data_IF_235294238123
#
_entry.id   IF_235294238123
#
_cell.length_a   1.000
_cell.length_b   1.000
_cell.length_c   1.000
_cell.angle_alpha   90.00
_cell.angle_beta   90.00
_cell.angle_gamma   90.00
#
_symmetry.space_group_name_H-M   'P 1'
#
loop_
_entity.id
_entity.type
_entity.pdbx_description
1 polymer ?
#
# COMPACT_ATOMS: atom_id res chain seq x y z
N UNK A 1 -2.51 -32.89 19.90
CA UNK A 1 -1.77 -32.48 19.31
C UNK A 1 -0.06 -32.79 20.60
N UNK A 2 1.18 -33.06 20.17
CA UNK A 2 2.41 -33.41 20.85
C UNK A 2 2.61 -32.14 21.40
N UNK A 3 3.97 -32.12 22.35
CA UNK A 3 4.18 -30.69 23.28
C UNK A 3 5.79 -30.75 22.77
N UNK A 4 6.29 -29.75 23.15
CA UNK A 4 7.62 -29.90 23.37
C UNK A 4 8.27 -31.09 24.55
N UNK A 5 7.55 -30.98 25.66
CA UNK A 5 7.79 -32.07 26.37
C UNK A 5 7.74 -33.24 25.81
N UNK A 6 6.67 -33.92 24.83
CA UNK A 6 6.23 -35.49 24.39
C UNK A 6 7.83 -35.23 23.40
N UNK A 7 8.31 -34.45 22.63
CA UNK A 7 9.27 -34.47 22.27
C UNK A 7 10.85 -35.04 22.83
N UNK A 8 10.75 -33.72 23.81
CA UNK A 8 11.78 -34.25 24.74
C UNK A 8 11.91 -35.35 25.24
N UNK A 9 10.71 -36.07 25.62
CA UNK A 9 10.95 -37.59 26.56
C UNK A 9 10.85 -38.43 25.55
N UNK A 10 10.72 -38.57 23.99
CA UNK A 10 10.75 -39.40 23.14
C UNK A 10 12.22 -39.71 22.09
N UNK A 11 12.87 -38.31 22.25
CA UNK A 11 14.29 -38.24 21.95
C UNK A 11 15.26 -38.28 23.19
N UNK A 12 14.52 -38.17 24.49
CA UNK A 12 14.92 -39.12 25.84
C UNK A 12 16.58 -37.83 26.06
N UNK A 13 15.91 -36.60 26.17
CA UNK A 13 16.64 -35.66 26.27
C UNK A 13 16.28 -34.42 27.30
N UNK A 14 16.66 -33.94 27.64
CA UNK A 14 16.05 -32.45 28.64
C UNK A 14 15.31 -31.25 27.58
N UNK A 15 14.57 -30.93 28.08
CA UNK A 15 13.42 -29.95 27.05
C UNK A 15 14.26 -28.44 27.04
N UNK A 16 14.79 -28.05 27.90
CA UNK A 16 15.66 -27.15 27.13
C UNK A 16 16.94 -27.56 25.88
N UNK A 17 17.40 -28.73 25.92
CA UNK A 17 18.21 -29.18 24.18
C UNK A 17 17.16 -29.65 23.21
N UNK A 18 15.80 -29.81 23.51
CA UNK A 18 14.80 -29.64 22.51
C UNK A 18 14.89 -27.80 22.06
N UNK A 19 14.65 -27.06 22.54
CA UNK A 19 14.35 -25.76 22.13
C UNK A 19 15.40 -25.43 21.68
N UNK A 20 16.74 -25.91 22.38
CA UNK A 20 18.07 -25.21 21.46
C UNK A 20 18.21 -25.86 20.43
N UNK A 21 17.69 -27.31 19.52
CA UNK A 21 17.76 -27.41 18.68
C UNK A 21 16.58 -27.19 17.47
N UNK A 22 15.74 -26.72 18.16
CA UNK A 22 14.38 -26.38 17.28
C UNK A 22 14.94 -24.94 17.11
N UNK A 23 15.69 -24.49 17.53
CA UNK A 23 16.00 -22.51 17.67
C UNK A 23 17.37 -22.73 16.62
N UNK A 24 18.27 -23.65 16.61
CA UNK A 24 19.58 -23.76 15.63
C UNK A 24 20.54 -23.36 16.67
N UNK A 25 21.03 -23.02 17.92
CA UNK A 25 21.46 -22.41 18.80
C UNK A 25 22.99 -23.26 18.59
N UNK A 26 23.92 -22.66 18.69
CA UNK A 26 25.00 -22.83 18.27
C UNK A 26 25.72 -23.98 19.68
N UNK A 27 26.20 -25.04 19.70
CA UNK A 27 26.80 -25.92 20.70
C UNK A 27 26.03 -26.77 20.68
N UNK A 28 25.28 -27.45 20.26
CA UNK A 28 24.20 -28.76 20.41
C UNK A 28 25.23 -29.74 19.72
N UNK A 29 25.73 -30.67 20.10
CA UNK A 29 25.88 -31.93 19.47
C UNK A 29 24.86 -32.88 18.48
N UNK A 30 25.68 -33.01 17.65
CA UNK A 30 25.04 -33.78 16.32
C UNK A 30 24.14 -34.96 16.87
N UNK A 31 24.55 -35.77 17.96
CA UNK A 31 23.78 -36.63 18.38
C UNK A 31 22.70 -36.17 18.74
N UNK A 32 22.36 -35.12 19.72
CA UNK A 32 21.40 -34.41 20.14
C UNK A 32 20.54 -33.92 18.96
N UNK A 33 20.75 -33.40 17.83
CA UNK A 33 19.76 -32.71 16.76
C UNK A 33 19.22 -34.12 16.39
N UNK A 34 20.21 -35.06 15.94
CA UNK A 34 19.99 -36.57 15.41
C UNK A 34 18.27 -37.12 15.94
N UNK A 35 18.73 -37.01 16.82
CA UNK A 35 17.73 -37.63 18.51
C UNK A 35 16.39 -36.82 18.62
N UNK A 36 16.67 -35.61 18.28
CA UNK A 36 15.42 -34.44 18.39
C UNK A 36 14.75 -34.32 16.93
N UNK A 37 15.45 -34.49 15.91
CA UNK A 37 14.61 -34.67 14.88
C UNK A 37 13.75 -35.85 13.81
N UNK A 38 14.35 -36.66 15.02
CA UNK A 38 14.13 -38.12 14.81
C UNK A 38 12.40 -38.46 15.76
N UNK A 39 12.42 -37.84 16.84
CA UNK A 39 11.30 -37.17 17.94
C UNK A 39 10.51 -36.33 17.29
N UNK A 40 10.91 -35.43 16.35
CA UNK A 40 9.71 -34.64 16.20
C UNK A 40 9.09 -34.72 14.73
N UNK A 41 9.74 -35.81 13.66
CA UNK A 41 9.46 -36.57 12.79
C UNK A 41 8.60 -37.66 13.21
N UNK A 42 8.96 -38.22 14.20
CA UNK A 42 7.69 -39.42 15.09
C UNK A 42 6.33 -38.78 15.60
N UNK A 43 6.38 -38.02 16.00
CA UNK A 43 5.17 -37.14 16.75
C UNK A 43 4.52 -36.17 16.07
N UNK A 44 4.83 -36.06 14.75
CA UNK A 44 4.81 -34.87 13.76
C UNK A 44 4.62 -33.91 14.39
N UNK A 45 5.37 -33.68 15.15
CA UNK A 45 5.49 -32.22 16.27
C UNK A 45 5.61 -30.69 14.98
N UNK A 46 4.51 -30.12 15.18
CA UNK A 46 5.47 -28.50 14.86
C UNK A 46 5.51 -27.62 15.66
N UNK A 47 6.75 -27.08 15.82
CA UNK A 47 6.64 -25.96 16.73
C UNK A 47 6.22 -24.87 16.70
N UNK A 48 5.35 -24.76 17.95
CA UNK A 48 4.77 -23.37 18.25
C UNK A 48 5.17 -22.13 17.90
N UNK A 49 5.17 -21.42 16.68
CA UNK A 49 5.80 -20.08 16.65
C UNK A 49 5.44 -18.99 17.88
N UNK A 50 4.05 -18.70 18.25
CA UNK A 50 3.21 -18.24 19.11
C UNK A 50 4.09 -18.41 20.48
N UNK A 51 4.19 -19.55 20.84
CA UNK A 51 4.81 -20.13 22.51
C UNK A 51 6.58 -19.01 22.13
N UNK A 52 7.14 -19.75 20.89
CA UNK A 52 8.64 -18.61 20.50
C UNK A 52 8.53 -17.26 20.73
N UNK A 53 7.82 -16.82 19.74
CA UNK A 53 7.63 -15.14 19.53
C UNK A 53 7.36 -14.55 21.13
N UNK A 54 6.23 -14.93 22.05
CA UNK A 54 6.13 -14.79 23.79
C UNK A 54 7.67 -14.95 24.07
N UNK A 55 8.51 -15.59 23.78
CA UNK A 55 9.83 -15.33 24.67
C UNK A 55 10.91 -14.70 24.01
N UNK A 56 10.92 -14.00 22.69
CA UNK A 56 11.46 -13.49 21.73
C UNK A 56 10.83 -12.11 21.61
N UNK A 57 9.83 -11.63 22.17
CA UNK A 57 8.94 -10.59 22.13
C UNK A 57 8.95 -10.39 20.24
N UNK A 58 8.28 -10.91 19.73
CA UNK A 58 8.71 -10.79 18.41
C UNK A 58 7.38 -11.81 17.68
N UNK A 59 6.37 -11.18 16.86
CA UNK A 59 5.36 -12.76 16.25
C UNK A 59 6.33 -12.70 14.62
N UNK A 60 7.23 -11.99 14.35
CA UNK A 60 7.55 -11.52 12.91
C UNK A 60 6.75 -11.48 11.56
N UNK A 61 5.51 -10.30 12.09
CA UNK A 61 4.72 -10.40 11.72
C UNK A 61 4.41 -8.50 10.96
N UNK A 62 4.20 -8.45 10.31
CA UNK A 62 3.87 -6.87 9.88
C UNK A 62 2.59 -6.87 9.44
N UNK A 63 1.77 -6.22 9.54
CA UNK A 63 0.20 -5.24 8.82
C UNK A 63 0.87 -5.04 8.27
N UNK A 64 -0.21 -5.18 6.85
CA UNK A 64 -0.75 -3.62 6.19
C UNK A 64 -2.32 -3.47 5.89
N UNK A 65 -2.51 -2.16 6.25
CA UNK A 65 -3.66 -2.03 6.06
C UNK A 65 -4.19 -0.83 5.26
N UNK A 66 -4.98 -1.38 4.25
CA UNK A 66 -5.08 -0.70 2.97
C UNK A 66 -6.56 -0.27 2.70
N UNK A 67 -7.36 0.52 1.85
CA UNK A 67 -8.81 0.69 1.48
C UNK A 67 -8.97 -0.34 1.49
N UNK A 68 -8.24 -0.75 -0.32
CA UNK A 68 -9.10 -1.83 -0.93
C UNK A 68 -8.46 -2.80 -1.56
N UNK A 69 -8.44 -4.37 -1.38
CA UNK A 69 -7.40 -4.88 -2.58
C UNK A 69 -8.05 -5.33 -3.77
N UNK A 70 -9.41 -4.54 -3.92
CA UNK A 70 -9.85 -4.44 -5.64
C UNK A 70 -9.36 -3.56 -5.96
N UNK A 71 -8.31 -2.58 -5.87
CA UNK A 71 -7.58 -1.36 -6.60
C UNK A 71 -6.82 -2.14 -6.74
N UNK A 72 -6.15 -1.95 -7.85
CA UNK A 72 -4.99 -3.11 -8.70
C UNK A 72 -3.57 -2.05 -8.05
N UNK A 73 -3.38 -0.78 -7.81
CA UNK A 73 -2.96 0.01 -7.41
C UNK A 73 -2.13 -0.93 -5.96
N UNK A 74 -3.32 -0.71 -4.75
CA UNK A 74 -3.11 -1.21 -3.59
C UNK A 74 -2.70 -2.99 -3.46
N UNK A 75 -3.68 -3.67 -4.49
CA UNK A 75 -2.94 -5.12 -4.65
C UNK A 75 -1.22 -5.31 -5.56
N UNK A 76 -1.02 -4.53 -6.29
CA UNK A 76 0.34 -4.44 -6.23
C UNK A 76 1.18 -4.39 -5.51
N UNK A 77 0.83 -2.93 -4.55
CA UNK A 77 1.51 -2.64 -3.51
C UNK A 77 1.72 -3.69 -2.55
N UNK A 78 0.62 -4.02 -2.33
CA UNK A 78 0.65 -5.79 -1.19
C UNK A 78 1.26 -6.80 -1.58
N UNK A 79 1.73 -6.86 -3.16
CA UNK A 79 2.39 -8.28 -3.31
C UNK A 79 3.52 -7.62 -3.37
N UNK A 80 4.44 -6.43 -3.73
CA UNK A 80 5.65 -6.08 -3.24
C UNK A 80 5.93 -5.88 -1.34
N UNK A 81 4.85 -5.53 -0.90
CA UNK A 81 5.04 -5.75 0.46
C UNK A 81 5.51 -7.20 1.11
N UNK A 82 4.70 -7.78 0.76
CA UNK A 82 4.77 -9.06 0.79
C UNK A 82 6.19 -9.65 0.79
N UNK A 83 6.64 -9.53 -0.54
CA UNK A 83 8.03 -10.51 -1.14
C UNK A 83 8.95 -9.82 -0.19
N UNK A 84 9.11 -8.47 -0.22
CA UNK A 84 10.09 -8.11 0.70
C UNK A 84 10.41 -8.01 2.62
N UNK A 85 9.38 -8.55 2.87
CA UNK A 85 8.70 -9.05 4.20
C UNK A 85 9.25 -10.66 4.40
N UNK A 86 8.66 -11.14 3.03
CA UNK A 86 9.25 -12.78 3.03
C UNK A 86 10.84 -12.75 3.01
N UNK A 87 11.87 -11.63 2.82
CA UNK A 87 13.00 -11.81 2.68
C UNK A 87 13.78 -11.71 3.50
N UNK A 88 12.94 -10.95 4.31
CA UNK A 88 13.50 -10.22 5.60
C UNK A 88 13.10 -11.42 6.85
N UNK A 89 11.93 -12.32 6.41
CA UNK A 89 11.38 -13.48 7.06
C UNK A 89 10.47 -13.01 8.37
N UNK A 90 10.04 -11.94 7.50
CA UNK A 90 8.29 -11.66 8.41
C UNK A 90 7.33 -12.74 7.35
N UNK A 91 6.16 -12.14 8.41
CA UNK A 91 4.61 -12.49 7.74
C UNK A 91 4.40 -11.50 7.24
N UNK A 92 3.55 -11.16 6.40
CA UNK A 92 2.25 -9.96 6.08
C UNK A 92 0.62 -10.20 6.62
N UNK A 93 0.40 -9.19 7.32
CA UNK A 93 -1.26 -9.90 7.93
C UNK A 93 -1.72 -8.25 7.21
N UNK A 94 -2.20 -9.00 5.75
CA UNK A 94 -3.39 -8.19 4.96
C UNK A 94 -4.72 -7.74 6.03
N UNK A 95 -5.09 -6.55 6.29
CA UNK A 95 -5.70 -6.00 6.78
C UNK A 95 -6.55 -4.61 5.44
N UNK A 96 -7.65 -4.95 4.95
CA UNK A 96 -8.88 -4.63 4.24
C UNK A 96 -9.71 -3.91 4.72
N UNK A 97 -9.56 -2.67 4.96
CA UNK A 97 -10.63 -1.76 5.54
C UNK A 97 -12.18 -1.26 4.84
N UNK A 98 -12.22 -1.61 3.57
CA UNK A 98 -12.96 -1.36 2.84
C UNK A 98 -13.75 0.14 2.85
N UNK A 99 -12.64 1.36 3.00
CA UNK A 99 -13.26 2.54 3.06
C UNK A 99 -14.13 2.49 4.56
N UNK A 100 -14.15 1.86 5.76
CA UNK A 100 -14.82 2.02 6.87
C UNK A 100 -13.85 2.34 8.42
N UNK A 101 -14.04 3.43 8.37
CA UNK A 101 -13.31 3.65 9.54
C UNK A 101 -13.02 3.31 10.74
N UNK A 102 -14.44 2.65 11.12
CA UNK A 102 -14.56 1.82 12.21
C UNK A 102 -13.16 0.21 11.96
N UNK A 103 -13.81 -0.30 10.72
CA UNK A 103 -12.75 -1.29 10.60
C UNK A 103 -11.66 -1.22 10.58
N UNK A 104 -11.12 0.15 10.12
CA UNK A 104 -9.62 0.25 10.54
C UNK A 104 -9.04 0.70 11.98
N UNK A 105 -9.73 1.44 12.38
CA UNK A 105 -9.54 1.49 13.79
C UNK A 105 -9.95 0.15 14.58
N UNK A 106 -10.71 -0.64 14.18
CA UNK A 106 -10.28 -2.65 14.84
C UNK A 106 -8.88 -3.19 14.34
N UNK A 107 -8.82 -3.09 13.37
CA UNK A 107 -7.51 -3.48 12.81
C UNK A 107 -6.48 -2.73 13.89
N UNK A 108 -6.03 -1.79 13.49
CA UNK A 108 -5.06 -0.90 15.03
C UNK A 108 -5.02 -1.68 15.99
N UNK A 109 -6.16 -1.76 16.43
CA UNK A 109 -6.50 -2.15 18.31
C UNK A 109 -5.86 -4.02 17.94
N UNK A 110 -6.38 -4.40 17.11
CA UNK A 110 -6.01 -5.88 16.58
C UNK A 110 -4.25 -6.16 16.65
N UNK A 111 -3.70 -5.26 15.98
CA UNK A 111 -2.24 -5.34 15.81
C UNK A 111 -1.63 -5.18 17.00
N UNK A 112 -2.35 -4.12 17.49
CA UNK A 112 -1.66 -4.25 19.28
C UNK A 112 -1.86 -5.21 20.11
N UNK A 113 -3.06 -5.42 20.34
CA UNK A 113 -3.50 -6.82 20.71
C UNK A 113 -3.03 -7.83 20.69
N UNK A 114 -2.86 -8.40 19.22
CA UNK A 114 -2.30 -9.50 18.79
C UNK A 114 -0.82 -9.79 18.78
N UNK A 115 -0.10 -8.61 19.12
CA UNK A 115 1.81 -8.00 19.55
C UNK A 115 2.37 -8.23 17.70
N UNK A 116 1.58 -7.59 17.35
CA UNK A 116 2.39 -7.53 15.53
C UNK A 116 3.24 -6.44 15.95
N UNK A 117 4.45 -6.89 14.71
CA UNK A 117 5.61 -6.49 15.41
C UNK A 117 5.55 -4.90 14.75
N UNK A 118 5.25 -4.33 13.96
CA UNK A 118 4.87 -3.10 12.77
C UNK A 118 3.49 -2.98 12.30
N UNK A 119 3.30 -1.53 11.73
CA UNK A 119 2.25 -1.26 10.57
C UNK A 119 2.82 -0.56 9.41
N UNK A 120 2.35 -0.81 8.24
CA UNK A 120 2.38 -0.47 6.76
C UNK A 120 0.98 -0.16 6.97
N UNK A 121 0.50 1.31 6.86
CA UNK A 121 -0.74 1.84 6.36
C UNK A 121 -0.99 2.74 5.29
N UNK A 122 -1.81 2.75 4.08
CA UNK A 122 -2.67 3.69 3.20
C UNK A 122 -3.85 4.02 3.93
N UNK A 123 -4.19 4.96 4.73
CA UNK A 123 -5.53 5.41 5.21
C UNK A 123 -5.56 7.10 4.37
N UNK A 124 -6.74 7.50 4.63
CA UNK A 124 -7.85 8.56 4.53
C UNK A 124 -8.25 8.85 5.27
N UNK A 125 -8.32 8.16 6.92
CA UNK A 125 -9.35 8.65 7.94
C UNK A 125 -7.84 9.77 8.97
N UNK A 126 -8.43 10.57 9.72
CA UNK A 126 -8.13 11.00 10.80
C UNK A 126 -7.53 9.92 11.88
N UNK A 127 -6.15 9.28 11.69
CA UNK A 127 -6.32 8.18 12.99
C UNK A 127 -4.99 8.93 13.54
N UNK A 128 -4.62 10.14 13.61
CA UNK A 128 -3.89 10.54 14.85
C UNK A 128 -4.25 10.42 16.03
N UNK A 129 -5.58 10.13 16.36
CA UNK A 129 -5.61 9.56 17.86
C UNK A 129 -5.26 8.13 18.14
N UNK A 130 -5.18 7.63 17.04
CA UNK A 130 -4.68 5.92 17.77
C UNK A 130 -3.54 5.20 17.34
N UNK A 131 -2.54 6.08 16.96
CA UNK A 131 -1.25 5.39 16.60
C UNK A 131 -0.33 6.24 17.76
N UNK A 132 -0.95 6.71 19.24
CA UNK A 132 -0.18 6.52 20.27
C UNK A 132 0.17 4.95 21.00
N UNK A 133 -0.17 4.09 20.20
CA UNK A 133 -0.04 2.44 20.65
C UNK A 133 1.68 2.08 20.74
N UNK A 134 2.29 3.26 20.66
CA UNK A 134 3.50 2.45 20.85
C UNK A 134 4.16 1.07 19.71
N UNK A 135 3.96 1.13 18.70
CA UNK A 135 3.90 0.41 17.60
C UNK A 135 4.93 0.55 16.25
N UNK A 136 5.65 0.50 16.02
CA UNK A 136 6.33 1.11 14.99
C UNK A 136 5.45 1.13 13.62
N UNK A 137 5.16 2.61 12.98
CA UNK A 137 4.60 2.66 11.60
C UNK A 137 5.19 3.46 10.48
N UNK A 138 4.76 3.00 9.34
CA UNK A 138 5.33 3.62 8.13
C UNK A 138 3.93 4.07 7.63
N UNK A 139 3.48 5.25 6.93
CA UNK A 139 2.72 5.45 5.87
C UNK A 139 3.07 5.55 4.58
N UNK A 140 1.81 5.89 3.64
CA UNK A 140 2.66 5.62 2.46
C UNK A 140 1.58 7.33 2.03
N UNK A 141 1.91 8.14 0.89
CA UNK A 141 1.46 9.06 0.44
C UNK A 141 0.83 10.06 1.49
N UNK A 142 1.00 9.91 2.79
CA UNK A 142 -0.04 10.44 3.88
C UNK A 142 1.14 10.80 4.94
N UNK A 143 1.41 12.32 5.34
CA UNK A 143 1.92 12.39 6.76
C UNK A 143 1.03 13.08 7.48
N UNK A 144 1.12 12.89 9.30
CA UNK A 144 0.42 13.25 10.14
C UNK A 144 0.80 13.95 11.18
N UNK A 145 0.60 14.78 11.98
CA UNK A 145 1.27 16.07 12.97
C UNK A 145 1.92 15.41 13.54
N UNK A 146 2.00 14.16 14.25
CA UNK A 146 2.84 13.17 14.45
C UNK A 146 3.72 13.02 14.03
N UNK A 147 5.31 12.77 14.31
CA UNK A 147 6.68 11.98 13.58
C UNK A 147 6.76 10.70 12.83
N UNK A 148 5.39 10.25 12.41
CA UNK A 148 5.76 9.17 11.84
C UNK A 148 6.06 8.95 10.38
N UNK A 149 6.94 8.82 10.02
CA UNK A 149 7.58 8.46 9.02
C UNK A 149 6.89 8.25 7.60
N UNK A 150 7.53 8.54 6.70
CA UNK A 150 5.89 8.06 5.06
C UNK A 150 6.65 8.22 4.10
N UNK A 151 6.52 7.27 3.48
CA UNK A 151 7.20 6.67 1.92
C UNK A 151 5.69 7.30 0.98
N UNK A 152 6.52 8.21 -0.10
CA UNK A 152 5.50 8.64 -1.01
C UNK A 152 6.16 8.46 -2.16
N UNK A 153 6.10 9.08 -3.19
CA UNK A 153 6.66 9.10 -4.49
C UNK A 153 6.53 10.40 -5.00
N UNK A 154 6.97 11.01 -5.84
CA UNK A 154 7.36 12.15 -6.54
C UNK A 154 6.01 12.53 -7.23
N UNK A 155 5.03 12.86 -6.76
CA UNK A 155 3.59 13.59 -6.62
C UNK A 155 3.55 14.43 -7.68
N UNK A 156 4.04 15.58 -7.08
CA UNK A 156 4.51 16.98 -7.50
C UNK A 156 4.97 16.86 -9.28
N UNK A 157 6.32 16.38 -9.38
CA UNK A 157 6.81 16.05 -10.81
C UNK A 157 6.18 15.14 -11.91
N UNK A 158 5.25 14.19 -10.72
CA UNK A 158 4.36 12.99 -11.99
C UNK A 158 3.20 14.23 -12.42
N UNK A 159 2.15 14.70 -11.45
CA UNK A 159 1.25 16.09 -11.77
C UNK A 159 2.32 16.70 -13.25
N UNK A 160 3.37 17.88 -12.91
CA UNK A 160 4.13 18.00 -14.18
C UNK A 160 4.20 17.05 -15.42
N UNK A 161 4.54 16.14 -15.50
CA UNK A 161 5.03 14.93 -16.13
C UNK A 161 3.40 14.68 -16.75
N UNK A 162 1.99 15.03 -16.28
CA UNK A 162 1.27 14.62 -16.83
C UNK A 162 0.76 15.37 -17.70
N UNK A 163 0.79 16.98 -17.50
CA UNK A 163 0.34 18.49 -18.36
C UNK A 163 1.63 18.42 -19.52
N UNK A 164 3.05 17.80 -19.15
CA UNK A 164 4.03 17.96 -20.60
C UNK A 164 3.90 17.07 -21.02
N UNK A 165 3.41 15.67 -21.18
CA UNK A 165 2.80 14.54 -22.10
C UNK A 165 1.62 15.00 -22.73
N UNK A 166 0.50 15.47 -22.22
CA UNK A 166 -0.81 16.03 -22.91
C UNK A 166 -0.74 17.16 -23.54
N UNK A 167 0.56 18.08 -23.45
CA UNK A 167 0.48 19.43 -24.59
C UNK A 167 1.80 18.66 -25.57
N UNK A 168 2.80 17.21 -25.30
CA UNK A 168 3.19 16.99 -26.63
C UNK A 168 2.76 16.28 -27.56
N UNK A 169 1.63 15.51 -27.07
CA UNK A 169 0.22 15.07 -27.89
C UNK A 169 -0.68 15.79 -28.32
N UNK A 170 -0.57 17.09 -28.22
CA UNK A 170 -1.13 18.00 -29.04
C UNK A 170 -2.52 18.60 -28.25
N UNK A 171 -2.98 18.35 -27.50
CA UNK A 171 -3.45 18.48 -26.41
C UNK A 171 -3.68 20.40 -26.47
N UNK A 172 -4.26 21.30 -26.55
CA UNK A 172 -4.99 22.71 -26.13
C UNK A 172 -5.51 23.60 -24.98
N UNK A 173 -6.23 22.42 -24.78
CA UNK A 173 -7.65 22.52 -24.04
C UNK A 173 -7.51 21.62 -22.89
N UNK A 174 -6.85 21.54 -21.73
CA UNK A 174 -5.94 20.68 -20.91
C UNK A 174 -7.04 20.83 -19.69
N UNK A 175 -7.75 20.02 -19.09
CA UNK A 175 -8.77 19.36 -18.30
C UNK A 175 -8.15 18.70 -16.86
N UNK A 176 -8.55 18.76 -15.53
CA UNK A 176 -7.82 17.87 -14.30
C UNK A 176 -9.50 17.39 -14.30
N UNK A 177 -9.57 16.01 -13.69
CA UNK A 177 -10.12 15.74 -12.62
C UNK A 177 -9.83 14.61 -11.54
N UNK A 178 -10.31 14.99 -10.24
CA UNK A 178 -10.07 14.46 -9.08
C UNK A 178 -10.82 14.55 -8.24
N UNK A 179 -10.11 13.50 -7.20
CA UNK A 179 -10.27 13.99 -5.75
C UNK A 179 -9.39 14.25 -4.97
N UNK A 180 -9.75 14.82 -3.42
CA UNK A 180 -8.70 14.87 -2.55
C UNK A 180 -9.60 14.57 -1.25
N UNK A 181 -9.06 14.45 0.70
CA UNK A 181 -9.32 14.34 1.19
C UNK A 181 -9.24 15.61 2.32
N UNK A 182 -9.78 15.64 3.38
CA UNK A 182 -9.14 16.81 4.19
C UNK A 182 -8.12 16.85 4.92
N UNK A 183 -7.35 15.28 5.24
CA UNK A 183 -6.45 14.94 5.78
C UNK A 183 -4.91 15.25 4.42
N UNK A 184 -4.13 16.01 5.44
CA UNK A 184 -2.79 16.44 4.50
C UNK A 184 -2.17 15.23 3.58
N UNK A 185 -2.23 14.66 2.29
CA UNK A 185 -1.53 13.55 1.59
C UNK A 185 -0.81 14.36 0.10
N UNK A 186 0.24 13.78 -0.17
CA UNK A 186 1.13 14.22 -1.40
C UNK A 186 0.45 13.69 -2.25
N UNK A 187 -0.68 13.08 -2.40
CA UNK A 187 -1.27 13.04 -3.33
C UNK A 187 -1.97 14.24 -4.31
N UNK A 188 -1.94 15.45 -3.27
CA UNK A 188 -3.00 16.63 -3.70
C UNK A 188 -1.95 17.23 -4.59
N UNK A 189 -0.14 16.54 -4.50
CA UNK A 189 0.90 17.73 -5.20
C UNK A 189 0.44 17.05 -6.74
N UNK A 190 -0.39 16.23 -6.90
CA UNK A 190 -0.67 16.14 -8.48
C UNK A 190 -1.06 17.31 -9.31
N UNK A 191 -2.09 17.34 -8.74
CA UNK A 191 -2.93 18.62 -9.16
C UNK A 191 -2.06 19.87 -9.34
N UNK A 192 -1.45 19.76 -8.32
CA UNK A 192 -0.77 21.55 -7.97
C UNK A 192 0.31 21.31 -9.17
N UNK A 193 1.05 20.47 -9.40
CA UNK A 193 2.31 20.29 -9.95
C UNK A 193 1.86 20.53 -12.05
N UNK A 194 0.44 19.86 -12.42
CA UNK A 194 -0.22 20.00 -13.51
C UNK A 194 -0.73 21.10 -13.60
N UNK A 195 -0.99 21.93 -12.48
CA UNK A 195 -1.71 23.46 -12.50
C UNK A 195 -0.28 24.71 -12.93
N UNK A 196 0.80 24.17 -12.35
CA UNK A 196 1.94 25.35 -12.21
C UNK A 196 2.33 24.92 -13.82
N UNK A 197 3.00 23.30 -14.05
CA UNK A 197 3.52 23.19 -15.04
C UNK A 197 2.86 24.31 -16.90
N UNK A 198 1.16 23.67 -16.49
CA UNK A 198 0.55 24.54 -17.27
C UNK A 198 1.28 26.41 -17.36
N UNK A 199 0.48 26.32 -16.47
CA UNK A 199 0.53 28.02 -16.13
C UNK A 199 1.97 28.70 -16.82
N UNK A 200 2.75 27.80 -16.47
CA UNK A 200 4.31 28.03 -16.92
C UNK A 200 4.33 28.01 -18.22
N UNK A 201 4.16 27.14 -18.81
CA UNK A 201 3.56 27.46 -20.49
C UNK A 201 2.32 28.09 -21.22
N UNK A 202 1.68 29.08 -20.48
CA UNK A 202 0.62 29.61 -20.87
C UNK A 202 -0.59 29.34 -20.99
N UNK A 203 -1.22 27.84 -20.51
CA UNK A 203 -2.03 27.46 -20.76
C UNK A 203 -3.11 27.68 -19.26
N UNK A 204 -4.27 27.61 -19.70
CA UNK A 204 -5.26 27.67 -18.67
C UNK A 204 -5.47 26.42 -18.80
N UNK A 205 -6.56 25.82 -18.03
CA UNK A 205 -7.44 24.88 -18.11
C UNK A 205 -8.54 24.51 -16.81
N UNK A 206 -9.21 23.79 -17.78
CA UNK A 206 -10.76 23.21 -16.77
C UNK A 206 -10.40 22.33 -15.62
N UNK A 207 -11.13 22.42 -14.30
CA UNK A 207 -10.92 21.86 -13.13
C UNK A 207 -11.73 20.97 -12.60
N UNK A 208 -11.77 20.41 -12.11
CA UNK A 208 -13.28 19.22 -11.38
C UNK A 208 -12.34 18.18 -10.18
N UNK A 209 -12.42 19.19 -8.83
CA UNK A 209 -11.61 18.99 -7.78
C UNK A 209 -12.31 18.52 -6.56
N UNK A 210 -12.91 17.42 -6.32
CA UNK A 210 -14.08 16.93 -5.37
C UNK A 210 -13.38 17.07 -4.13
N UNK A 211 -14.06 17.28 -2.82
CA UNK A 211 -13.95 16.88 -1.50
C UNK A 211 -14.58 15.40 -1.25
N UNK A 212 -13.44 13.91 -1.04
CA UNK A 212 -14.09 13.18 -0.26
C UNK A 212 -15.01 13.20 0.59
N UNK A 213 -15.89 12.37 0.70
CA UNK A 213 -16.32 11.19 0.13
C UNK A 213 -17.35 11.75 -1.05
N UNK A 214 -17.01 11.12 -1.76
CA UNK A 214 -17.37 11.81 -3.24
C UNK A 214 -18.26 10.53 -3.71
N UNK A 215 -19.46 10.20 -4.49
CA UNK A 215 -19.94 8.95 -5.40
C UNK A 215 -19.49 9.08 -6.70
N UNK A 216 -19.56 8.10 -6.67
CA UNK A 216 -19.66 7.98 -8.59
C UNK A 216 -20.31 8.42 -9.54
N UNK A 217 -21.67 8.50 -9.69
CA UNK A 217 -22.63 9.41 -10.32
C UNK A 217 -22.12 10.98 -9.95
N UNK A 218 -21.29 11.46 -8.85
CA UNK A 218 -21.69 12.95 -8.96
C UNK A 218 -20.08 12.93 -9.46
N UNK A 219 -19.08 12.27 -9.28
CA UNK A 219 -18.12 12.50 -10.61
C UNK A 219 -18.05 12.59 -11.95
N UNK A 220 -19.71 11.70 -12.33
CA UNK A 220 -19.39 11.62 -13.71
C UNK A 220 -20.03 12.90 -14.01
N UNK A 221 -21.24 13.48 -12.90
CA UNK A 221 -21.80 14.88 -12.88
C UNK A 221 -21.51 15.71 -13.21
N UNK A 222 -20.09 16.05 -12.82
CA UNK A 222 -19.24 17.34 -12.61
C UNK A 222 -18.02 17.11 -13.79
N UNK A 223 -17.60 15.75 -13.90
CA UNK A 223 -17.18 15.37 -15.26
C UNK A 223 -18.02 16.62 -16.76
N UNK A 224 -19.17 16.10 -16.73
CA UNK A 224 -20.50 16.38 -17.95
C UNK A 224 -20.61 17.88 -17.73
N UNK A 225 -20.76 18.50 -16.80
CA UNK A 225 -21.02 20.01 -16.42
C UNK A 225 -19.93 20.35 -16.80
N UNK A 226 -18.24 19.89 -16.62
CA UNK A 226 -17.03 20.62 -16.89
C UNK A 226 -16.84 20.76 -18.50
N UNK A 227 -17.21 19.54 -19.45
CA UNK A 227 -17.12 19.66 -20.50
C UNK A 227 -18.42 20.32 -21.30
N UNK A 228 -19.80 20.54 -20.64
CA UNK A 228 -20.46 21.49 -20.99
C UNK A 228 -20.81 22.72 -21.00
N UNK A 229 -19.28 23.15 -20.19
CA UNK A 229 -19.25 24.76 -20.23
C UNK A 229 -18.05 24.75 -20.99
N UNK A 230 -17.17 24.22 -21.31
CA UNK A 230 -15.86 24.04 -21.76
C UNK A 230 -15.71 22.74 -22.79
N UNK A 231 -16.26 23.53 -23.86
CA UNK A 231 -16.66 22.10 -25.32
C UNK A 231 -15.15 21.96 -25.80
N UNK A 232 -14.18 22.95 -25.91
CA UNK A 232 -13.18 22.98 -26.47
C UNK A 232 -11.97 21.97 -25.94
N UNK A 233 -12.56 21.06 -24.44
CA UNK A 233 -11.45 20.56 -23.66
C UNK A 233 -11.31 19.11 -24.80
N UNK A 234 -9.80 18.92 -25.36
CA UNK A 234 -8.87 17.74 -25.93
C UNK A 234 -8.38 17.07 -25.40
N UNK A 235 -8.36 17.01 -23.79
CA UNK A 235 -7.81 16.12 -22.80
C UNK A 235 -7.74 16.35 -21.37
N UNK A 236 -7.64 15.19 -21.13
CA UNK A 236 -7.58 15.09 -19.46
C UNK A 236 -6.80 14.72 -18.63
N UNK A 237 -6.48 14.81 -17.48
CA UNK A 237 -5.42 14.24 -16.72
C UNK A 237 -6.23 14.53 -14.97
N UNK A 238 -6.81 12.44 -15.36
CA UNK A 238 -7.39 11.88 -13.98
C UNK A 238 -5.79 11.72 -12.83
N UNK A 239 -6.33 11.95 -12.13
CA UNK A 239 -5.82 11.79 -10.79
C UNK A 239 -5.22 11.16 -10.53
N UNK A 240 -5.76 9.11 -10.61
CA UNK A 240 -5.96 7.63 -10.96
C UNK A 240 -6.32 7.09 -11.90
N UNK A 241 -5.68 6.12 -11.93
CA UNK A 241 -5.83 5.40 -13.10
C UNK A 241 -7.05 4.51 -12.97
N UNK A 242 -7.69 4.15 -11.79
CA UNK A 242 -9.72 3.97 -11.40
C UNK A 242 -10.02 5.02 -11.83
N UNK A 243 -9.87 6.31 -11.51
CA UNK A 243 -10.58 7.34 -12.07
C UNK A 243 -10.64 7.38 -13.66
N UNK A 244 -9.85 7.24 -13.97
CA UNK A 244 -9.47 7.89 -15.53
C UNK A 244 -10.64 6.46 -16.40
N UNK A 245 -9.91 4.99 -15.89
CA UNK A 245 -11.34 4.09 -16.21
C UNK A 245 -12.83 4.12 -16.30
N UNK A 246 -13.35 5.31 -15.52
CA UNK A 246 -14.67 5.22 -14.85
C UNK A 246 -14.81 6.83 -16.24
N UNK A 247 -13.80 7.78 -16.35
CA UNK A 247 -13.85 8.42 -17.23
C UNK A 247 -14.12 8.18 -18.50
N UNK A 248 -13.40 7.12 -19.14
CA UNK A 248 -13.27 6.87 -20.08
C UNK A 248 -14.68 5.93 -20.57
N UNK A 249 -15.19 5.11 -19.65
CA UNK A 249 -16.95 4.54 -19.42
C UNK A 249 -17.32 5.66 -19.36
N UNK A 250 -17.61 6.72 -19.06
CA UNK A 250 -18.67 7.37 -19.47
C UNK A 250 -18.76 8.32 -20.42
N UNK A 251 -17.16 8.98 -20.74
CA UNK A 251 -17.38 9.26 -22.67
C UNK A 251 -17.57 8.72 -23.50
N UNK A 252 -17.64 7.59 -23.30
CA UNK A 252 -17.89 6.08 -24.62
C UNK A 252 -19.70 6.23 -24.00
N UNK A 253 -20.50 6.29 -23.25
CA UNK A 253 -21.58 6.37 -22.90
C UNK A 253 -22.74 7.37 -23.72
N UNK A 254 -21.66 8.89 -23.91
CA UNK A 254 -21.69 10.06 -24.26
C UNK A 254 -20.96 10.25 -25.90
N UNK A 255 -20.80 8.91 -26.47
CA UNK A 255 -20.21 8.84 -28.02
C UNK A 255 -19.17 9.76 -28.17
N UNK A 256 -18.50 10.13 -27.05
CA UNK A 256 -17.06 10.74 -26.98
C UNK A 256 -15.59 10.07 -27.50
N UNK A 257 -15.64 10.20 -28.64
CA UNK A 257 -14.00 9.10 -28.42
C UNK A 257 -12.68 9.48 -27.69
N UNK A 258 -12.15 8.53 -27.41
CA UNK A 258 -11.02 8.12 -26.97
C UNK A 258 -9.84 7.58 -27.30
N UNK A 259 -8.53 8.35 -28.33
CA UNK A 259 -8.24 9.35 -27.85
C UNK A 259 -8.67 10.53 -28.82
N UNK A 260 -9.37 9.96 -29.65
CA UNK A 260 -9.30 11.11 -31.09
C UNK A 260 -10.21 12.50 -30.66
N UNK A 261 -11.52 12.78 -30.10
CA UNK A 261 -11.53 13.82 -29.25
C UNK A 261 -11.07 14.12 -27.84
N UNK A 262 -10.94 13.56 -27.21
CA UNK A 262 -10.38 13.45 -25.58
C UNK A 262 -9.48 12.95 -25.72
N UNK A 263 -7.98 13.09 -25.55
CA UNK A 263 -7.33 12.18 -24.88
C UNK A 263 -6.98 12.37 -23.25
N UNK A 264 -6.67 10.92 -22.64
CA UNK A 264 -6.65 10.87 -21.04
C UNK A 264 -5.41 10.75 -20.93
N UNK A 265 -4.84 10.89 -19.55
CA UNK A 265 -3.34 10.72 -18.76
C UNK A 265 -3.81 10.00 -17.22
N UNK A 266 -3.69 9.05 -17.37
CA UNK A 266 -4.30 9.19 -15.56
C UNK A 266 -2.79 8.82 -14.30
N UNK A 267 -3.29 8.25 -13.81
CA UNK A 267 -2.24 8.54 -12.51
C UNK A 267 -1.68 7.43 -11.66
N UNK A 268 -0.70 5.93 -11.73
CA UNK A 268 -0.34 4.92 -10.56
C UNK A 268 0.53 4.00 -11.74
N UNK A 269 -0.07 3.80 -12.97
CA UNK A 269 0.62 2.91 -13.53
C UNK A 269 -0.49 1.49 -13.32
N UNK A 270 -1.31 1.07 -12.98
CA UNK A 270 -2.12 -0.09 -12.84
C UNK A 270 -2.01 -0.99 -13.88
N UNK A 271 -2.11 -2.22 -13.68
CA UNK A 271 -1.74 -3.48 -14.72
C UNK A 271 -2.45 -4.40 -14.09
N UNK A 272 -3.29 -4.87 -15.54
CA UNK A 272 -4.19 -6.21 -14.93
C UNK A 272 -4.01 -7.31 -14.33
N UNK A 273 -2.63 -7.59 -14.54
CA UNK A 273 -2.09 -8.78 -14.10
C UNK A 273 -0.45 -8.01 -14.37
N UNK A 274 0.49 -9.32 -13.62
CA UNK A 274 1.96 -8.67 -13.69
C UNK A 274 2.83 -8.55 -15.07
N UNK A 275 2.12 -9.17 -16.16
CA UNK A 275 2.80 -9.77 -17.44
C UNK A 275 2.00 -8.78 -18.26
N UNK A 276 0.94 -7.92 -17.67
CA UNK A 276 0.40 -7.00 -18.73
C UNK A 276 0.96 -5.74 -19.42
N UNK A 277 1.46 -5.54 -20.24
CA UNK A 277 1.03 -4.04 -20.59
C UNK A 277 0.38 -2.95 -19.76
N UNK A 278 0.69 -1.54 -20.21
CA UNK A 278 -0.10 -0.83 -19.70
C UNK A 278 -1.50 -0.77 -20.66
N UNK A 279 -2.44 -0.76 -20.49
CA UNK A 279 -3.39 -0.80 -21.57
C UNK A 279 -4.09 0.73 -21.31
N UNK A 280 -3.33 1.87 -21.02
CA UNK A 280 -3.63 3.26 -20.36
C UNK A 280 -2.56 4.10 -20.48
N UNK A 281 -2.63 5.62 -21.16
CA UNK A 281 -1.98 6.45 -20.68
C UNK A 281 -1.72 6.92 -19.55
N UNK A 282 -0.56 6.70 -19.01
CA UNK A 282 -0.60 6.43 -17.51
C UNK A 282 0.94 6.74 -16.50
N UNK A 283 0.93 7.99 -15.64
CA UNK A 283 2.20 7.99 -14.85
C UNK A 283 1.96 6.96 -13.37
N UNK A 284 3.13 6.10 -14.37
CA UNK A 284 3.37 5.13 -13.31
C UNK A 284 4.37 5.48 -12.33
N UNK A 285 3.44 5.44 -11.07
CA UNK A 285 4.52 4.92 -9.89
C UNK A 285 5.41 3.86 -9.44
N UNK A 286 6.70 4.38 -8.85
CA UNK A 286 7.82 3.07 -8.48
C UNK A 286 7.11 2.34 -7.25
N UNK A 287 6.32 1.43 -7.45
CA UNK A 287 5.75 0.63 -6.29
C UNK A 287 6.59 -0.77 -5.82
N UNK A 288 7.69 -1.16 -6.38
CA UNK A 288 8.75 -1.91 -6.09
C UNK A 288 9.53 -1.15 -5.06
N UNK A 289 10.01 -0.02 -5.53
CA UNK A 289 10.87 0.90 -4.84
C UNK A 289 10.05 1.48 -3.36
N UNK A 290 8.95 1.90 -3.93
CA UNK A 290 8.11 2.20 -2.44
C UNK A 290 8.04 1.08 -1.53
N UNK A 291 7.18 -0.09 -1.74
CA UNK A 291 6.81 -1.20 -0.80
C UNK A 291 8.48 -0.95 -0.09
N UNK A 292 9.74 -1.92 -1.10
CA UNK A 292 10.99 -1.60 -0.59
C UNK A 292 11.10 -1.23 0.77
N UNK A 293 11.02 0.63 0.35
CA UNK A 293 11.54 1.66 1.37
C UNK A 293 10.38 1.60 2.73
N UNK A 294 9.16 1.04 2.38
CA UNK A 294 8.72 0.83 3.74
C UNK A 294 8.46 -0.08 4.70
N UNK A 295 9.16 -1.38 3.95
CA UNK A 295 9.53 -2.47 4.76
C UNK A 295 11.25 -2.08 5.32
N UNK A 296 12.09 -1.80 4.70
CA UNK A 296 13.39 -1.57 5.16
C UNK A 296 13.21 -0.50 6.24
N UNK A 297 12.45 0.95 6.31
CA UNK A 297 12.21 1.94 7.32
C UNK A 297 11.09 0.91 8.63
N UNK A 298 10.25 0.14 8.35
CA UNK A 298 9.08 -0.42 9.77
C UNK A 298 10.15 -1.43 10.46
N UNK A 299 10.88 -2.28 9.45
CA UNK A 299 11.92 -3.11 9.85
C UNK A 299 12.94 -2.38 11.33
N UNK A 300 13.62 -0.82 10.33
CA UNK A 300 14.67 -0.81 11.42
C UNK A 300 14.34 -0.16 12.66
N UNK A 301 12.75 0.68 12.26
CA UNK A 301 11.81 0.63 13.61
C UNK A 301 11.65 -0.61 14.99
N UNK A 302 11.16 -1.42 14.20
CA UNK A 302 11.15 -2.72 15.57
C UNK A 302 12.70 -3.24 15.68
N UNK A 303 13.62 -2.85 15.09
CA UNK A 303 14.76 -3.35 15.48
C UNK A 303 15.36 -2.12 16.48
N UNK A 304 15.24 -0.76 16.74
CA UNK A 304 15.15 0.29 17.48
C UNK A 304 14.42 0.21 18.24
N UNK A 305 13.12 -0.05 18.44
CA UNK A 305 12.45 -0.11 19.67
C UNK A 305 12.56 -1.70 20.25
N UNK A 306 13.14 -2.46 20.26
CA UNK A 306 13.67 -3.24 21.03
C UNK A 306 15.25 -3.25 21.80
N UNK A 307 15.55 -2.64 21.06
CA UNK A 307 17.42 -2.05 21.39
C UNK A 307 16.79 -1.33 22.91
#
# INVERSE_FOLDING_TARGET
MATMKDVAREAGVALGSVSRVINHAPGVKQKTIDKVNAAIKKLNYVPDEYARGLKVKSSKTVALILPSIWNLFFAEFAYYVEKYLAEKNYKLLLCNYSNNPKAEQHYIKMAKQNKIDAIICITYDDLDKYFYAGIPLVSIDRYFEQKISYVTSENYEGGRLAAEELLKHGVKHPAFIGTYNHNPSDVMKRHKGFAEYLSEQGYEFADVYLLEPVTKEEEETELFKLLDKNPEVDGIFCNTDSLLLDVKNWLAQREISVPEQIQLIGYDGIKPDFNSELGISTIRQPLPEMAKCAVEMVIEKVEQHRA
#
